data_IF_472989683135
#
_entry.id   IF_472989683135
#
_cell.length_a   1.000
_cell.length_b   1.000
_cell.length_c   1.000
_cell.angle_alpha   90.00
_cell.angle_beta   90.00
_cell.angle_gamma   90.00
#
_symmetry.space_group_name_H-M   'P 1'
#
loop_
_entity.id
_entity.type
_entity.pdbx_description
1 polymer ?
#
# COMPACT_ATOMS: atom_id res chain seq x y z
N UNK A 1 -1.82 -17.70 4.57
CA UNK A 1 -0.65 -17.30 3.51
C UNK A 1 -1.08 -16.32 2.80
N UNK A 2 -1.85 -15.32 2.74
CA UNK A 2 -2.27 -14.14 1.90
C UNK A 2 -1.69 -13.09 1.09
N UNK A 3 -1.01 -12.38 0.02
CA UNK A 3 -0.37 -11.64 0.09
C UNK A 3 -1.26 -10.19 -0.62
N UNK A 4 -0.79 -9.45 -0.78
CA UNK A 4 -1.43 -8.17 -1.99
C UNK A 4 -0.82 -8.85 -3.11
N UNK A 5 -1.14 -8.48 -4.68
CA UNK A 5 -0.60 -8.86 -5.80
C UNK A 5 -1.54 -7.59 -6.58
N UNK A 6 -0.81 -8.26 -7.90
CA UNK A 6 -2.14 -8.18 -8.57
C UNK A 6 -2.41 -9.30 -9.72
N UNK A 7 -3.32 -9.32 -10.23
CA UNK A 7 -3.95 -10.58 -11.31
C UNK A 7 -3.05 -10.76 -12.01
N UNK A 8 -2.70 -12.09 -12.60
CA UNK A 8 -2.03 -12.31 -13.70
C UNK A 8 -2.29 -12.11 -15.06
N UNK A 9 -3.53 -11.63 -15.21
CA UNK A 9 -4.38 -11.01 -16.27
C UNK A 9 -4.13 -9.42 -16.44
N UNK A 10 -3.11 -9.01 -15.54
CA UNK A 10 -3.06 -7.11 -15.29
C UNK A 10 -1.82 -6.82 -16.20
N UNK A 11 -3.20 -6.07 -17.30
CA UNK A 11 -2.17 -5.22 -18.38
C UNK A 11 -2.61 -3.90 -18.31
N UNK A 12 -1.89 -3.06 -18.83
CA UNK A 12 -1.61 -1.72 -18.88
C UNK A 12 -2.60 -1.28 -20.00
N UNK A 13 -2.93 -1.73 -21.35
CA UNK A 13 -4.37 -1.96 -22.01
C UNK A 13 -5.19 -2.14 -21.41
N UNK A 14 -5.64 -2.51 -20.65
CA UNK A 14 -6.85 -2.71 -20.05
C UNK A 14 -7.09 -2.30 -18.71
N UNK A 15 -7.93 -1.08 -18.73
CA UNK A 15 -7.88 -0.64 -17.66
C UNK A 15 -8.76 -1.21 -16.74
N UNK A 16 -9.95 -1.96 -17.18
CA UNK A 16 -10.31 -2.71 -15.90
C UNK A 16 -10.10 -4.05 -15.40
N UNK A 17 -8.83 -3.99 -15.38
CA UNK A 17 -7.48 -4.94 -15.07
C UNK A 17 -6.38 -4.51 -14.12
N UNK A 18 -6.57 -3.04 -14.37
CA UNK A 18 -5.72 -2.35 -13.11
C UNK A 18 -6.16 -1.99 -11.60
N UNK A 19 -6.40 -3.28 -11.00
CA UNK A 19 -7.03 -3.68 -9.53
C UNK A 19 -6.15 -4.31 -8.86
N UNK A 20 -5.88 -4.40 -7.53
CA UNK A 20 -5.00 -5.17 -6.56
C UNK A 20 -5.73 -5.92 -5.59
N UNK A 21 -5.20 -7.00 -5.80
CA UNK A 21 -5.98 -8.07 -4.93
C UNK A 21 -5.51 -8.72 -4.03
N UNK A 22 -6.01 -9.53 -3.19
CA UNK A 22 -5.09 -10.06 -2.14
C UNK A 22 -5.46 -11.61 -2.42
N UNK A 23 -4.16 -12.41 -2.94
CA UNK A 23 -4.07 -14.34 -3.27
C UNK A 23 -3.42 -14.91 -2.43
N UNK A 24 -3.88 -15.91 -2.37
CA UNK A 24 -2.92 -17.45 -1.42
C UNK A 24 -2.40 -17.78 -2.42
N UNK A 25 -1.41 -18.67 -1.57
CA UNK A 25 -0.88 -19.88 -2.56
C UNK A 25 0.18 -19.20 -3.57
N UNK A 26 0.31 -19.82 -4.57
CA UNK A 26 1.19 -19.56 -5.31
C UNK A 26 1.83 -18.00 -5.61
N UNK A 27 1.31 -16.54 -5.18
CA UNK A 27 1.39 -15.11 -5.39
C UNK A 27 2.39 -14.83 -4.37
N UNK A 28 2.73 -15.55 -3.06
CA UNK A 28 3.41 -14.91 -2.57
C UNK A 28 5.29 -15.76 -2.83
N UNK A 29 5.45 -16.68 -3.90
CA UNK A 29 6.56 -16.98 -4.59
C UNK A 29 6.63 -16.41 -5.70
N UNK A 30 5.43 -15.59 -6.40
CA UNK A 30 6.16 -15.07 -7.57
C UNK A 30 6.29 -13.72 -7.47
N UNK A 31 7.16 -12.79 -8.70
CA UNK A 31 7.18 -11.62 -8.84
C UNK A 31 6.05 -10.32 -8.52
N UNK A 32 4.96 -10.55 -9.32
CA UNK A 32 3.91 -10.04 -9.18
C UNK A 32 3.15 -9.25 -7.84
N UNK A 33 3.88 -10.32 -6.35
CA UNK A 33 3.60 -9.85 -5.20
C UNK A 33 5.03 -9.02 -4.37
N UNK A 34 5.93 -8.72 -5.16
CA UNK A 34 6.55 -7.58 -4.92
C UNK A 34 6.56 -6.21 -5.02
N UNK A 35 6.72 -5.21 -3.78
CA UNK A 35 6.23 -4.24 -3.30
C UNK A 35 7.39 -3.62 -2.70
N UNK A 36 7.90 -1.95 -2.99
CA UNK A 36 8.55 -1.51 -2.64
C UNK A 36 8.21 -0.31 -1.87
N UNK A 37 8.39 -0.29 -0.65
CA UNK A 37 8.26 1.47 0.71
C UNK A 37 9.00 2.39 0.14
N UNK A 38 8.68 3.74 -0.36
CA UNK A 38 9.14 4.75 -0.93
C UNK A 38 9.09 5.60 0.23
N UNK A 39 9.71 6.34 0.98
CA UNK A 39 9.25 7.74 1.84
C UNK A 39 9.25 8.73 1.02
N UNK A 40 8.86 10.05 1.22
CA UNK A 40 8.60 10.85 0.55
C UNK A 40 8.94 11.97 1.97
N UNK A 41 10.37 12.04 1.30
CA UNK A 41 11.21 13.11 2.66
C UNK A 41 12.24 13.53 1.47
N UNK A 42 13.19 14.38 1.98
CA UNK A 42 13.82 15.41 1.25
C UNK A 42 15.70 14.57 1.30
N UNK A 43 15.73 14.04 2.81
CA UNK A 43 16.83 13.62 2.94
C UNK A 43 17.12 12.22 3.75
N UNK A 44 17.73 11.74 3.88
CA UNK A 44 17.62 9.93 4.80
C UNK A 44 16.80 9.07 4.06
N UNK A 45 16.49 9.03 2.94
CA UNK A 45 16.11 8.11 2.09
C UNK A 45 16.43 6.70 2.28
N UNK A 46 17.18 6.42 3.16
CA UNK A 46 17.81 4.73 3.76
C UNK A 46 17.97 4.53 5.05
N UNK A 47 17.16 5.75 6.14
CA UNK A 47 16.93 5.21 7.29
C UNK A 47 15.85 4.30 7.36
N UNK A 48 15.70 3.72 8.79
CA UNK A 48 14.70 3.20 8.98
C UNK A 48 13.14 3.22 9.04
N UNK A 49 12.39 2.97 8.44
CA UNK A 49 10.81 3.13 8.34
C UNK A 49 10.23 3.47 9.53
N UNK A 50 9.56 4.25 10.31
CA UNK A 50 8.67 4.24 11.15
C UNK A 50 7.23 4.43 10.97
N UNK A 51 6.28 4.57 12.47
CA UNK A 51 5.07 4.52 12.13
C UNK A 51 4.55 6.17 11.56
N UNK A 52 4.02 6.35 10.87
CA UNK A 52 3.58 7.91 10.93
C UNK A 52 4.27 8.75 9.57
N UNK A 53 5.30 8.25 9.14
CA UNK A 53 5.49 8.40 8.13
C UNK A 53 5.20 8.42 6.79
N UNK A 54 5.32 9.43 5.97
CA UNK A 54 4.38 9.54 4.83
C UNK A 54 5.72 8.65 3.56
N UNK A 55 4.69 8.21 3.05
CA UNK A 55 5.24 7.25 1.63
C UNK A 55 4.79 7.17 1.08
N UNK A 56 4.89 6.49 -0.43
CA UNK A 56 4.18 5.77 -1.04
C UNK A 56 4.55 4.75 -1.93
N UNK A 57 3.50 3.67 -2.29
CA UNK A 57 3.86 1.97 -2.30
C UNK A 57 4.15 1.81 -4.03
N UNK A 58 5.04 1.39 -4.41
CA UNK A 58 5.71 1.06 -5.74
C UNK A 58 5.67 -0.34 -5.87
N UNK A 59 4.98 -1.06 -6.84
CA UNK A 59 4.62 -2.59 -7.46
C UNK A 59 6.27 -2.75 -8.29
N UNK A 60 6.80 -3.59 -7.79
CA UNK A 60 8.62 -3.69 -8.39
C UNK A 60 8.51 -4.00 -10.39
N UNK A 61 7.29 -4.96 -10.49
CA UNK A 61 7.71 -4.74 -11.92
C UNK A 61 6.88 -4.31 -12.63
N UNK A 62 5.70 -3.74 -12.22
CA UNK A 62 5.21 -2.56 -13.33
C UNK A 62 5.88 -1.41 -13.13
N UNK A 63 6.54 -1.08 -12.05
CA UNK A 63 6.65 0.03 -11.68
C UNK A 63 5.97 1.40 -11.52
N UNK A 64 4.55 0.99 -11.05
CA UNK A 64 3.67 1.90 -11.17
C UNK A 64 3.14 2.00 -9.37
N UNK A 65 2.76 2.90 -8.96
CA UNK A 65 2.35 3.44 -7.56
C UNK A 65 1.20 2.78 -7.29
N UNK A 66 0.76 2.08 -6.16
CA UNK A 66 -0.34 2.11 -5.41
C UNK A 66 -0.80 3.60 -5.28
N UNK A 67 -2.67 3.61 -5.77
CA UNK A 67 -3.36 4.77 -4.97
C UNK A 67 -4.82 4.79 -5.23
N UNK A 68 -4.98 5.92 -4.66
CA UNK A 68 -7.03 5.62 -4.20
C UNK A 68 -8.05 6.34 -5.55
N UNK A 69 -8.33 5.74 -6.07
CA UNK A 69 -9.47 6.53 -7.07
C UNK A 69 -10.12 7.52 -6.64
N UNK A 70 -10.32 8.28 -6.65
CA UNK A 70 -10.97 9.92 -5.66
C UNK A 70 -12.40 9.48 -5.83
N UNK A 71 -12.73 8.96 -7.27
CA UNK A 71 -14.66 8.51 -6.98
C UNK A 71 -14.86 6.70 -6.81
N UNK A 72 -14.00 6.37 -6.92
CA UNK A 72 -15.15 4.92 -6.31
C UNK A 72 -14.08 4.40 -5.06
N UNK A 73 -13.41 5.11 -4.49
CA UNK A 73 -12.49 4.67 -3.44
C UNK A 73 -11.96 3.48 -3.31
N UNK A 74 -11.77 3.18 -4.84
CA UNK A 74 -10.76 1.82 -5.21
C UNK A 74 -9.18 1.79 -4.99
N UNK A 75 -8.41 0.90 -4.65
CA UNK A 75 -7.07 1.23 -5.03
C UNK A 75 -6.99 0.11 -6.47
N UNK A 76 -6.01 1.27 -7.30
CA UNK A 76 -5.36 0.72 -8.56
C UNK A 76 -3.93 1.50 -8.45
N UNK A 77 -3.49 0.81 -9.65
CA UNK A 77 -2.19 1.43 -10.13
C UNK A 77 -1.83 2.63 -10.96
N UNK A 78 -0.88 3.49 -10.65
CA UNK A 78 -0.85 4.49 -11.51
C UNK A 78 0.54 4.72 -11.95
N UNK A 79 0.56 5.22 -13.57
CA UNK A 79 1.64 5.67 -14.22
C UNK A 79 2.53 6.52 -13.07
N UNK A 80 3.79 6.71 -13.17
CA UNK A 80 4.30 7.67 -12.55
C UNK A 80 4.39 8.96 -12.89
N UNK A 81 3.66 9.19 -14.27
CA UNK A 81 3.78 10.50 -13.94
C UNK A 81 2.26 10.76 -13.97
N UNK A 82 1.53 9.94 -13.32
CA UNK A 82 0.11 10.59 -13.04
C UNK A 82 -0.08 10.15 -11.49
N UNK A 83 0.91 9.69 -10.75
CA UNK A 83 1.13 9.14 -9.50
C UNK A 83 1.14 10.87 -8.53
N UNK A 84 0.67 11.42 -8.26
CA UNK A 84 0.38 12.64 -7.21
C UNK A 84 0.51 12.31 -5.94
N UNK A 85 1.17 13.43 -5.18
CA UNK A 85 0.58 13.04 -3.91
C UNK A 85 -0.63 12.77 -3.18
N UNK A 86 -1.48 13.48 -3.37
CA UNK A 86 -3.30 12.97 -3.29
C UNK A 86 -3.40 11.59 -3.16
N UNK A 87 -3.06 11.18 -4.70
CA UNK A 87 -3.27 9.81 -5.28
C UNK A 87 -2.61 8.42 -4.21
N UNK A 88 -1.05 8.92 -4.07
CA UNK A 88 -0.60 7.94 -3.43
C UNK A 88 0.36 7.77 -2.37
N UNK A 89 0.02 8.85 -1.52
CA UNK A 89 0.53 9.41 -0.47
C UNK A 89 -0.40 7.97 0.91
N UNK A 90 0.49 7.62 1.41
CA UNK A 90 -0.07 6.58 2.58
C UNK A 90 0.75 6.79 3.58
N UNK A 91 0.15 6.42 4.86
CA UNK A 91 1.22 6.18 6.16
C UNK A 91 0.93 4.96 7.13
N UNK A 92 1.56 4.40 7.52
CA UNK A 92 1.35 3.43 8.44
C UNK A 92 1.16 3.23 9.79
N UNK A 93 0.23 2.99 10.36
CA UNK A 93 0.09 3.32 11.86
C UNK A 93 -0.33 1.98 12.50
N UNK A 94 0.37 2.08 13.78
CA UNK A 94 0.65 0.64 14.80
C UNK A 94 -1.28 0.72 15.38
N UNK A 95 -2.05 1.51 15.43
CA UNK A 95 -3.63 1.46 15.68
C UNK A 95 -4.50 2.40 14.46
N UNK A 96 -5.77 2.18 14.58
CA UNK A 96 -6.81 3.19 14.16
C UNK A 96 -7.11 3.98 14.88
N UNK A 97 -6.78 4.95 15.90
CA UNK A 97 -6.87 6.20 17.00
C UNK A 97 -5.75 6.96 16.70
N UNK A 98 -6.18 7.77 15.21
CA UNK A 98 -4.96 8.60 14.80
C UNK A 98 -4.96 10.24 15.64
N UNK A 99 -4.21 10.34 16.43
CA UNK A 99 -4.06 12.19 17.18
C UNK A 99 -3.69 12.27 15.76
N UNK A 100 -4.53 13.48 15.63
CA UNK A 100 -4.20 14.45 14.82
C UNK A 100 -3.18 15.57 14.47
N UNK A 101 -2.14 15.35 15.71
CA UNK A 101 -0.95 15.77 15.57
C UNK A 101 0.49 15.37 14.81
N UNK A 102 -0.18 14.21 14.72
CA UNK A 102 1.00 13.19 13.81
C UNK A 102 1.53 13.57 12.22
N UNK A 103 0.77 14.39 11.34
CA UNK A 103 1.22 15.14 10.51
C UNK A 103 2.45 16.06 10.35
N UNK A 104 2.43 16.60 11.15
CA UNK A 104 3.24 17.81 11.73
C UNK A 104 4.74 18.02 12.27
N UNK A 105 4.87 16.49 12.44
CA UNK A 105 6.01 15.83 13.07
C UNK A 105 7.38 16.64 11.95
N UNK A 106 8.32 17.12 12.63
CA UNK A 106 9.44 17.75 11.88
C UNK A 106 10.79 16.36 11.63
N UNK A 107 10.72 16.46 10.10
CA UNK A 107 11.39 15.31 9.19
C UNK A 107 12.52 14.88 10.09
N UNK A 108 12.68 13.33 11.16
CA UNK A 108 13.57 13.07 12.16
C UNK A 108 15.08 12.81 11.01
N UNK A 109 15.88 13.97 12.06
CA UNK A 109 17.64 13.93 11.40
C UNK A 109 18.24 12.12 11.31
N UNK A 110 18.94 11.97 10.45
CA UNK A 110 19.46 10.61 11.13
C UNK A 110 18.89 8.88 10.19
N UNK A 111 19.01 8.10 11.15
CA UNK A 111 19.18 6.38 10.89
C UNK A 111 17.07 6.22 11.65
N UNK A 112 17.36 7.20 12.62
CA UNK A 112 15.47 7.28 13.34
C UNK A 112 16.25 5.98 14.35
N UNK A 113 14.76 4.80 14.71
CA UNK A 113 14.37 4.16 15.40
C UNK A 113 13.77 3.05 14.94
N UNK A 114 14.51 1.98 15.25
CA UNK A 114 13.80 0.92 14.73
C UNK A 114 12.11 0.24 15.38
N UNK A 115 11.57 0.88 14.82
CA UNK A 115 10.02 0.37 15.29
C UNK A 115 9.24 -0.70 14.46
N UNK A 116 9.70 -1.31 13.10
CA UNK A 116 9.27 -2.22 12.45
C UNK A 116 10.14 -3.44 12.08
N UNK A 117 9.81 -4.26 12.57
CA UNK A 117 10.47 -5.68 12.31
C UNK A 117 9.44 -6.73 11.81
N UNK A 118 10.06 -7.42 10.18
CA UNK A 118 9.64 -7.91 9.49
C UNK A 118 9.04 -9.17 10.23
N UNK A 119 7.77 -9.59 9.58
CA UNK A 119 6.92 -10.85 10.40
C UNK A 119 6.22 -10.73 11.52
N UNK A 120 7.01 -9.70 12.43
CA UNK A 120 6.06 -9.48 14.04
C UNK A 120 5.31 -8.10 13.85
N UNK A 121 5.40 -7.05 12.78
CA UNK A 121 4.60 -5.67 13.04
C UNK A 121 3.64 -6.53 12.33
N UNK A 122 2.65 -5.87 13.48
CA UNK A 122 1.02 -5.79 12.49
C UNK A 122 1.30 -4.00 12.34
N UNK A 123 0.52 -3.71 11.66
CA UNK A 123 0.66 -2.29 11.15
C UNK A 123 -0.85 -2.10 10.26
N UNK A 124 -1.60 -0.77 10.52
CA UNK A 124 -2.87 -0.16 9.69
C UNK A 124 -2.35 0.38 8.36
N UNK A 125 -2.86 0.50 7.03
CA UNK A 125 -2.40 1.67 5.55
C UNK A 125 -3.24 2.41 5.70
N UNK A 126 -3.26 3.75 6.19
CA UNK A 126 -4.38 4.60 6.25
C UNK A 126 -4.09 5.69 4.59
N UNK A 127 -4.42 6.10 3.99
CA UNK A 127 -4.60 6.96 2.61
C UNK A 127 -4.68 8.28 3.35
N UNK A 128 -3.52 9.05 2.91
CA UNK A 128 -3.91 10.57 3.95
C UNK A 128 -4.70 11.37 2.95
N UNK A 129 -5.03 11.48 1.66
CA UNK A 129 -5.84 12.41 1.10
C UNK A 129 -7.04 12.26 1.37
N UNK A 130 -7.57 11.11 1.58
CA UNK A 130 -9.09 10.50 1.68
C UNK A 130 -9.30 9.93 3.43
N UNK A 131 -8.24 9.88 3.91
CA UNK A 131 -8.32 9.36 5.56
C UNK A 131 -8.74 8.03 5.50
N UNK A 132 -8.61 7.28 4.18
CA UNK A 132 -9.51 6.10 4.22
C UNK A 132 -8.31 4.63 4.65
N UNK A 133 -8.97 3.24 5.63
CA UNK A 133 -8.28 2.57 5.74
C UNK A 133 -8.02 1.48 4.60
N UNK A 134 -7.02 1.07 4.11
CA UNK A 134 -6.78 -0.20 3.19
C UNK A 134 -7.23 -1.37 4.36
N UNK A 135 -8.38 -2.02 2.89
CA UNK A 135 -9.05 -3.32 3.10
C UNK A 135 -9.47 -3.33 2.46
N UNK A 136 -10.23 -4.97 2.03
CA UNK A 136 -10.69 -5.89 1.31
C UNK A 136 -11.76 -5.92 1.34
N UNK A 137 -12.43 -6.02 0.38
CA UNK A 137 -13.82 -6.87 0.27
C UNK A 137 -13.58 -8.25 0.14
N UNK A 138 -14.58 -9.10 0.77
CA UNK A 138 -14.81 -10.47 1.01
C UNK A 138 -16.27 -10.58 -0.05
N UNK A 139 -15.92 -11.44 -0.82
CA UNK A 139 -17.96 -11.66 -1.79
C UNK A 139 -18.18 -13.41 -1.03
N UNK A 140 -18.81 -13.62 -0.28
CA UNK A 140 -18.91 -15.03 0.03
C UNK A 140 -20.07 -15.40 -1.20
N UNK A 141 -19.04 -16.39 -1.66
CA UNK A 141 -19.36 -17.03 -3.13
C UNK A 141 -19.89 -18.35 -2.19
N UNK A 142 -21.35 -18.30 -1.73
CA UNK A 142 -22.12 -19.95 -1.98
C UNK A 142 -22.02 -20.52 -2.93
N UNK A 143 -21.18 -21.68 -2.96
CA UNK A 143 -21.38 -22.22 -3.89
C UNK A 143 -22.05 -23.40 -3.43
N UNK A 144 -23.48 -23.87 -3.88
CA UNK A 144 -24.63 -24.41 -3.30
C UNK A 144 -23.75 -25.94 -4.14
N UNK A 145 -23.78 -26.10 -3.00
CA UNK A 145 -23.32 -27.37 -2.61
C UNK A 145 -22.16 -28.31 -2.41
N UNK A 146 -21.22 -28.08 -2.00
CA UNK A 146 -20.06 -28.30 -1.48
C UNK A 146 -19.65 -28.18 0.14
N UNK A 147 -19.94 -28.97 0.78
CA UNK A 147 -20.19 -29.28 2.10
C UNK A 147 -19.32 -30.49 2.07
#
# INVERSE_FOLDING_TARGET
DECLTIPESWDERHPQHNMVIYEGGGAVSQARSLWRIEPIRAKWHGALVGFDQVFRIRHITTGRYLGVHEQYKTVQLYHKDKATYNLTAFIMCQNKDIKKQLLDEKEEEGMGVATIRYGETVAFILHLESQLWLSYQTSEITKKGVG
#
